data_IF_385766886102
#
_entry.id   IF_385766886102
#
_cell.length_a   1.000
_cell.length_b   1.000
_cell.length_c   1.000
_cell.angle_alpha   90.00
_cell.angle_beta   90.00
_cell.angle_gamma   90.00
#
_symmetry.space_group_name_H-M   'P 1'
#
loop_
_entity.id
_entity.type
_entity.pdbx_description
1 polymer ?
#
# COMPACT_ATOMS: atom_id res chain seq x y z
N UNK A 1 14.79 -9.45 24.28
CA UNK A 1 15.40 -8.62 23.03
C UNK A 1 16.41 -8.03 23.96
N UNK A 2 17.59 -8.13 23.58
CA UNK A 2 19.20 -7.03 24.06
C UNK A 2 19.02 -5.74 22.54
N UNK A 3 18.91 -4.67 22.86
CA UNK A 3 18.96 -3.82 22.45
C UNK A 3 20.65 -3.58 22.50
N UNK A 4 21.28 -3.17 21.22
CA UNK A 4 22.56 -3.29 21.35
C UNK A 4 22.66 -1.90 20.87
N UNK A 5 23.11 -0.46 21.65
CA UNK A 5 23.59 0.80 21.45
C UNK A 5 24.54 0.56 20.49
N UNK A 6 23.99 1.17 19.40
CA UNK A 6 25.67 1.36 18.21
C UNK A 6 26.01 3.05 18.61
N UNK A 7 27.44 3.26 18.49
CA UNK A 7 27.91 5.02 18.46
C UNK A 7 27.59 5.28 16.88
N UNK A 8 27.07 5.74 16.74
CA UNK A 8 26.43 6.82 15.08
C UNK A 8 27.69 6.51 14.10
N UNK A 9 27.31 5.73 13.41
CA UNK A 9 27.96 5.42 12.23
C UNK A 9 28.31 6.31 11.16
N UNK A 10 29.19 6.71 10.51
CA UNK A 10 29.41 7.90 9.48
C UNK A 10 28.91 7.61 8.43
N UNK A 11 28.85 6.33 7.71
CA UNK A 11 27.90 6.00 6.39
C UNK A 11 27.59 4.51 6.33
N UNK A 12 26.92 3.98 5.36
CA UNK A 12 26.02 3.17 5.63
C UNK A 12 27.31 1.88 5.12
N UNK A 13 28.39 1.97 4.84
CA UNK A 13 29.25 1.26 4.68
C UNK A 13 30.11 0.60 5.81
N UNK A 14 30.20 1.45 6.85
CA UNK A 14 30.35 1.49 8.21
C UNK A 14 29.56 0.57 8.84
N UNK A 15 28.11 1.23 8.48
CA UNK A 15 27.33 0.48 9.35
C UNK A 15 27.25 -1.22 9.12
N UNK A 16 27.26 -1.18 7.83
CA UNK A 16 27.42 -3.12 7.35
C UNK A 16 28.81 -3.35 7.82
N UNK A 17 29.86 -2.86 7.79
CA UNK A 17 30.91 -3.59 8.24
C UNK A 17 30.88 -3.62 9.97
N UNK A 18 30.14 -3.52 10.43
CA UNK A 18 29.97 -3.30 12.01
C UNK A 18 28.96 -4.56 12.31
N UNK A 19 27.81 -4.60 11.35
CA UNK A 19 26.83 -5.23 11.39
C UNK A 19 27.63 -6.63 11.13
N UNK A 20 28.39 -7.07 9.97
CA UNK A 20 29.42 -8.08 9.43
C UNK A 20 29.78 -8.73 11.12
N UNK A 21 30.68 -7.63 11.89
CA UNK A 21 31.99 -7.92 12.66
C UNK A 21 30.39 -8.57 13.87
N UNK A 22 29.86 -8.22 14.53
CA UNK A 22 28.47 -8.06 15.39
C UNK A 22 28.10 -10.09 14.80
N UNK A 23 27.77 -10.08 13.66
CA UNK A 23 26.78 -11.55 13.26
C UNK A 23 28.55 -12.57 13.06
N UNK A 24 29.38 -12.10 12.90
CA UNK A 24 30.49 -13.26 12.93
C UNK A 24 30.95 -13.17 14.30
N UNK A 25 31.14 -12.62 15.14
CA UNK A 25 31.41 -12.73 16.96
C UNK A 25 30.21 -13.77 17.32
N UNK A 26 29.04 -13.66 16.91
CA UNK A 26 27.74 -14.67 17.06
C UNK A 26 28.49 -16.08 16.56
N UNK A 27 29.15 -16.36 16.64
CA UNK A 27 29.58 -18.52 17.08
C UNK A 27 28.25 -18.86 17.13
N UNK A 28 27.32 -18.81 16.03
CA UNK A 28 25.87 -19.26 16.04
C UNK A 28 25.99 -20.74 15.64
N UNK A 29 25.67 -21.94 15.72
CA UNK A 29 25.58 -23.32 15.26
C UNK A 29 24.07 -22.99 14.24
N UNK A 30 23.13 -21.97 14.89
CA UNK A 30 21.71 -22.07 14.19
C UNK A 30 21.94 -20.93 12.97
N UNK A 31 20.90 -20.68 12.54
CA UNK A 31 20.67 -20.21 11.67
C UNK A 31 20.24 -18.58 11.79
N UNK A 32 21.43 -17.73 11.30
CA UNK A 32 20.99 -16.22 11.48
C UNK A 32 20.39 -15.60 10.32
N UNK A 33 19.31 -14.65 11.32
CA UNK A 33 18.05 -14.02 10.54
C UNK A 33 18.81 -12.65 10.65
N UNK A 34 18.80 -11.78 9.61
CA UNK A 34 18.85 -10.69 9.52
C UNK A 34 17.64 -9.51 8.91
N UNK A 35 16.91 -8.96 9.53
CA UNK A 35 15.43 -7.97 8.57
C UNK A 35 15.74 -6.70 8.73
N UNK A 36 15.69 -6.22 7.27
CA UNK A 36 15.89 -4.89 7.40
C UNK A 36 14.08 -4.27 6.97
N UNK A 37 13.69 -3.78 7.49
CA UNK A 37 12.19 -3.20 6.90
C UNK A 37 12.70 -1.65 6.48
N UNK A 38 11.51 -1.37 5.09
CA UNK A 38 11.54 0.08 4.53
C UNK A 38 12.60 0.22 4.31
N UNK A 39 13.10 -0.86 3.38
CA UNK A 39 14.23 -0.64 2.94
C UNK A 39 14.33 0.49 1.50
N UNK A 40 13.41 0.92 1.11
CA UNK A 40 13.86 2.05 0.21
C UNK A 40 13.92 3.72 0.98
N UNK A 41 13.22 3.41 2.21
CA UNK A 41 13.34 4.98 3.21
C UNK A 41 14.89 5.04 3.90
N UNK A 42 16.00 3.95 3.32
CA UNK A 42 17.31 4.09 3.57
C UNK A 42 18.11 4.79 2.83
N UNK A 43 17.37 4.63 1.40
CA UNK A 43 18.05 4.90 0.09
C UNK A 43 18.16 6.43 -0.19
N UNK A 44 18.19 7.38 0.70
CA UNK A 44 18.21 8.69 0.58
C UNK A 44 19.50 9.18 -0.32
N UNK A 45 19.23 10.40 -1.12
CA UNK A 45 20.05 11.48 -2.06
C UNK A 45 21.28 11.18 -1.38
N UNK A 46 22.16 10.60 -2.02
CA UNK A 46 23.90 10.89 -1.54
C UNK A 46 24.22 9.79 -0.35
N UNK A 47 22.98 9.09 0.03
CA UNK A 47 23.45 8.04 1.25
C UNK A 47 24.24 7.08 1.04
N UNK A 48 24.44 6.66 -0.64
CA UNK A 48 25.05 5.26 -1.21
C UNK A 48 24.64 3.93 -0.76
N UNK A 49 23.13 3.75 -0.56
CA UNK A 49 22.84 2.87 0.98
C UNK A 49 23.03 1.57 -0.31
N UNK A 50 22.67 1.45 -1.56
CA UNK A 50 22.80 0.70 -2.57
C UNK A 50 23.49 0.08 -2.73
N UNK A 51 24.74 0.73 -3.02
CA UNK A 51 26.20 0.40 -3.36
C UNK A 51 26.71 -0.31 -2.16
N UNK A 52 26.51 -0.10 -1.05
CA UNK A 52 26.89 -0.23 0.51
C UNK A 52 26.53 -1.47 0.91
N UNK A 53 25.03 -1.76 0.39
CA UNK A 53 24.20 -3.13 0.77
C UNK A 53 24.19 -3.83 -0.30
N UNK A 54 25.01 -3.42 -1.69
CA UNK A 54 25.22 -4.35 -2.27
C UNK A 54 27.24 -5.27 -2.27
N UNK A 55 27.59 -4.23 -1.73
CA UNK A 55 29.19 -4.52 -1.03
C UNK A 55 29.14 -5.48 0.48
N UNK A 56 27.73 -4.88 1.14
CA UNK A 56 27.64 -5.97 1.93
C UNK A 56 27.25 -7.68 1.47
N UNK A 57 26.22 -7.16 0.74
CA UNK A 57 25.94 -9.18 0.56
C UNK A 57 26.81 -10.02 -0.42
N UNK A 58 27.49 -9.31 -1.47
CA UNK A 58 28.24 -9.99 -2.57
C UNK A 58 29.58 -10.13 -1.71
N UNK A 59 30.02 -9.57 -1.33
CA UNK A 59 31.76 -9.99 -0.41
C UNK A 59 31.95 -10.39 0.77
N UNK A 60 30.31 -10.85 2.02
CA UNK A 60 30.11 -11.17 2.95
C UNK A 60 29.11 -11.75 2.85
N UNK A 61 27.67 -11.05 2.50
CA UNK A 61 26.90 -12.38 3.05
C UNK A 61 26.52 -13.36 1.88
N UNK A 62 26.98 -13.41 0.90
CA UNK A 62 26.67 -14.23 -0.25
C UNK A 62 27.28 -15.59 0.24
N UNK A 63 28.43 -15.63 1.16
CA UNK A 63 29.39 -16.95 1.44
C UNK A 63 28.80 -17.29 2.29
N UNK A 64 27.31 -16.84 3.26
CA UNK A 64 27.24 -17.33 4.79
C UNK A 64 26.06 -18.08 4.46
N UNK A 65 26.04 -19.80 4.41
CA UNK A 65 25.31 -20.85 3.90
C UNK A 65 24.21 -20.58 4.96
N UNK A 66 24.10 -19.99 6.53
CA UNK A 66 23.61 -20.02 7.51
C UNK A 66 22.88 -18.41 7.69
N UNK A 67 22.97 -17.42 7.13
CA UNK A 67 22.37 -16.60 6.89
C UNK A 67 21.29 -16.26 5.87
N UNK A 68 20.01 -16.03 6.29
CA UNK A 68 18.78 -15.55 6.19
C UNK A 68 18.59 -14.36 6.00
N UNK A 69 19.26 -13.26 4.66
CA UNK A 69 18.60 -11.50 4.28
C UNK A 69 17.03 -11.76 4.13
N UNK A 70 16.57 -10.92 4.98
CA UNK A 70 15.01 -10.54 4.72
C UNK A 70 14.60 -9.22 4.76
N UNK A 71 14.45 -8.39 3.35
CA UNK A 71 14.02 -7.07 2.74
C UNK A 71 13.10 -6.89 2.63
N UNK A 72 12.08 -5.64 2.98
CA UNK A 72 10.98 -5.38 2.91
C UNK A 72 10.96 -3.71 2.65
N UNK A 73 9.74 -3.39 1.84
CA UNK A 73 9.54 -2.03 1.49
C UNK A 73 7.80 -2.36 0.59
N UNK A 74 7.34 -0.73 1.38
CA UNK A 74 6.43 -0.52 0.58
C UNK A 74 6.05 0.08 -0.46
N UNK A 75 7.60 1.04 -0.86
CA UNK A 75 7.51 1.12 -2.50
C UNK A 75 7.89 0.28 -3.29
N UNK A 76 6.49 0.05 -3.74
CA UNK A 76 6.78 -1.86 -5.13
C UNK A 76 7.54 -1.06 -6.39
N UNK A 77 7.33 0.03 -6.61
CA UNK A 77 8.08 1.00 -7.45
C UNK A 77 10.12 0.11 -7.42
N UNK A 78 9.90 1.32 -6.20
CA UNK A 78 11.31 0.88 -5.88
C UNK A 78 12.11 -0.63 -5.65
N UNK A 79 11.47 -1.05 -5.07
CA UNK A 79 11.69 -2.91 -5.12
C UNK A 79 11.88 -3.57 -6.02
N UNK A 80 11.26 -3.52 -6.96
CA UNK A 80 11.17 -3.67 -8.25
C UNK A 80 12.49 -3.45 -8.87
N UNK A 81 12.51 -1.93 -9.16
CA UNK A 81 13.34 -1.30 -10.19
C UNK A 81 14.96 -0.81 -9.37
N UNK A 82 14.87 -1.38 -8.48
CA UNK A 82 16.69 -1.65 -7.24
C UNK A 82 17.12 -2.78 -6.55
N UNK A 83 16.17 -3.92 -6.59
CA UNK A 83 16.58 -4.80 -6.32
C UNK A 83 16.44 -5.82 -7.47
N UNK A 84 15.09 -6.28 -7.78
CA UNK A 84 14.25 -7.52 -8.49
C UNK A 84 14.86 -6.99 -10.01
N UNK A 85 15.15 -5.79 -10.45
CA UNK A 85 15.04 -5.67 -12.04
C UNK A 85 16.57 -4.98 -12.11
N UNK A 86 17.00 -4.98 -11.53
CA UNK A 86 18.15 -4.16 -11.03
C UNK A 86 19.97 -4.50 -12.41
N UNK A 87 20.32 -4.29 -13.26
CA UNK A 87 21.17 -4.64 -13.92
C UNK A 87 22.21 -4.49 -13.13
N UNK A 88 22.62 -4.23 -11.88
CA UNK A 88 23.59 -4.24 -10.97
C UNK A 88 23.82 -5.46 -10.23
N UNK A 89 25.04 -5.23 -9.20
CA UNK A 89 25.29 -6.09 -8.23
C UNK A 89 24.33 -6.93 -7.45
N UNK A 90 23.21 -6.29 -7.92
CA UNK A 90 22.13 -7.31 -6.77
C UNK A 90 21.25 -8.32 -7.69
N UNK A 91 21.46 -8.05 -9.20
CA UNK A 91 21.06 -9.06 -9.94
C UNK A 91 20.95 -10.33 -9.56
N UNK A 92 19.90 -11.04 -9.64
CA UNK A 92 19.55 -12.78 -9.64
C UNK A 92 20.30 -12.93 -7.80
N UNK A 93 20.39 -11.93 -7.16
CA UNK A 93 20.49 -12.21 -5.66
C UNK A 93 18.99 -13.08 -5.28
N UNK A 94 18.29 -12.22 -5.74
CA UNK A 94 16.65 -13.15 -4.49
C UNK A 94 16.30 -14.44 -4.75
N UNK A 95 16.34 -14.61 -3.85
CA UNK A 95 16.18 -16.28 -3.26
C UNK A 95 14.29 -16.30 -3.47
N UNK A 96 13.58 -15.60 -3.36
CA UNK A 96 12.19 -15.64 -2.88
C UNK A 96 11.88 -14.05 -2.64
N UNK A 97 10.99 -13.84 -3.41
CA UNK A 97 9.83 -12.93 -3.35
C UNK A 97 8.67 -12.99 -3.27
N UNK A 98 8.07 -12.08 -2.45
CA UNK A 98 6.98 -12.46 -1.54
C UNK A 98 6.21 -10.83 -2.02
N UNK A 99 4.82 -10.85 -2.90
CA UNK A 99 4.19 -9.66 -2.61
C UNK A 99 2.92 -9.71 -1.58
N UNK A 100 2.90 -9.32 -0.58
CA UNK A 100 1.74 -9.28 0.41
C UNK A 100 0.89 -8.78 -0.05
N UNK A 101 -0.48 -9.28 -0.69
CA UNK A 101 -1.32 -8.88 -0.99
C UNK A 101 -2.55 -8.59 0.26
N UNK A 102 -3.35 -7.29 0.33
CA UNK A 102 -4.20 -7.43 1.20
C UNK A 102 -4.97 -8.27 1.43
N UNK A 103 -5.65 -9.07 2.35
CA UNK A 103 -6.01 -10.33 2.67
C UNK A 103 -7.82 -9.90 1.87
N UNK A 104 -8.38 -10.98 1.16
CA UNK A 104 -9.36 -11.85 0.53
C UNK A 104 -10.35 -11.51 1.75
N UNK A 105 -11.57 -11.54 1.02
CA UNK A 105 -13.21 -11.20 1.58
C UNK A 105 -12.88 -12.42 3.00
N UNK A 106 -12.51 -13.71 2.57
CA UNK A 106 -12.52 -14.73 3.41
C UNK A 106 -11.57 -14.30 4.76
N UNK A 107 -10.50 -14.36 4.17
CA UNK A 107 -9.57 -13.61 5.23
C UNK A 107 -9.80 -12.55 6.05
N UNK A 108 -10.27 -11.76 5.83
CA UNK A 108 -11.01 -10.48 6.20
C UNK A 108 -11.92 -11.37 7.63
N UNK A 109 -12.63 -11.99 7.19
CA UNK A 109 -13.73 -12.41 7.99
C UNK A 109 -13.18 -13.71 9.05
N UNK A 110 -11.88 -13.76 8.56
CA UNK A 110 -11.20 -15.04 9.73
C UNK A 110 -10.61 -13.80 10.58
N UNK A 111 -9.87 -13.00 10.44
CA UNK A 111 -8.67 -12.32 10.94
C UNK A 111 -10.30 -11.16 11.74
N UNK A 112 -11.25 -10.56 11.34
CA UNK A 112 -12.31 -9.88 12.38
C UNK A 112 -12.47 -10.93 13.26
N UNK A 113 -12.83 -11.72 13.38
CA UNK A 113 -13.27 -13.04 13.99
C UNK A 113 -12.16 -13.51 15.29
N UNK A 114 -11.05 -13.52 14.71
CA UNK A 114 -10.20 -13.97 15.28
C UNK A 114 -9.74 -12.53 16.82
N UNK A 115 -10.16 -11.50 16.19
CA UNK A 115 -10.29 -10.51 17.33
C UNK A 115 -11.37 -10.06 17.65
N UNK A 116 -12.04 -11.12 18.01
CA UNK A 116 -13.51 -10.56 18.64
C UNK A 116 -14.34 -9.81 18.30
N UNK A 117 -14.19 -9.64 16.57
CA UNK A 117 -15.53 -8.75 16.24
C UNK A 117 -16.20 -9.59 15.35
N UNK A 118 -17.60 -9.42 15.81
CA UNK A 118 -18.44 -10.29 15.40
C UNK A 118 -19.39 -9.75 14.21
N UNK A 119 -19.17 -9.50 13.00
CA UNK A 119 -20.25 -9.02 12.07
C UNK A 119 -21.22 -10.04 11.31
N UNK A 120 -22.04 -9.93 10.63
CA UNK A 120 -22.84 -10.63 9.90
C UNK A 120 -21.80 -10.65 8.16
N UNK A 121 -22.24 -11.52 7.87
CA UNK A 121 -21.42 -11.55 6.32
C UNK A 121 -21.56 -10.49 5.45
N UNK A 122 -23.11 -10.00 5.68
CA UNK A 122 -23.21 -8.80 4.41
C UNK A 122 -21.92 -7.65 5.22
N UNK A 123 -22.35 -7.09 6.57
CA UNK A 123 -21.44 -6.67 7.38
C UNK A 123 -19.96 -6.76 6.95
N UNK A 124 -19.20 -7.89 6.84
CA UNK A 124 -18.00 -8.69 6.06
C UNK A 124 -17.50 -7.98 4.88
N UNK A 125 -18.48 -7.54 3.93
CA UNK A 125 -18.28 -7.33 2.66
C UNK A 125 -18.25 -5.64 2.46
N UNK A 126 -19.37 -5.35 3.37
CA UNK A 126 -19.09 -3.95 3.63
C UNK A 126 -18.02 -3.33 4.58
N UNK A 127 -17.37 -4.38 5.24
CA UNK A 127 -16.04 -3.54 6.18
C UNK A 127 -14.68 -4.20 4.41
N UNK A 128 -14.93 -4.99 4.11
CA UNK A 128 -14.04 -5.12 2.71
C UNK A 128 -13.87 -3.99 1.96
N UNK A 129 -15.23 -3.27 1.48
CA UNK A 129 -15.38 -2.41 0.46
C UNK A 129 -15.06 -1.16 1.25
N UNK A 130 -14.79 -1.08 2.47
CA UNK A 130 -14.29 0.07 3.29
C UNK A 130 -12.88 0.42 3.24
N UNK A 131 -12.04 -0.83 3.61
CA UNK A 131 -10.85 -1.52 4.01
C UNK A 131 -10.00 -2.26 3.06
N UNK A 132 -10.57 -2.58 2.01
CA UNK A 132 -9.49 -2.96 1.07
C UNK A 132 -9.36 -4.30 1.55
N UNK A 133 -9.67 -5.17 2.42
CA UNK A 133 -8.43 -6.16 3.44
C UNK A 133 -7.37 -5.85 3.59
N UNK A 134 -7.01 -4.47 4.01
CA UNK A 134 -5.66 -3.84 4.40
C UNK A 134 -5.54 -4.50 6.42
N UNK A 135 -4.64 -5.01 6.72
CA UNK A 135 -4.61 -5.62 8.00
C UNK A 135 -5.12 -4.58 9.06
N UNK A 136 -4.04 -3.36 8.64
CA UNK A 136 -3.90 -2.47 9.26
C UNK A 136 -5.35 -1.63 9.82
N UNK A 137 -6.13 -1.55 8.12
CA UNK A 137 -7.15 -0.77 8.55
C UNK A 137 -8.51 -1.93 9.19
N UNK A 138 -8.20 -2.68 9.29
CA UNK A 138 -9.09 -3.66 9.86
C UNK A 138 -8.95 -4.16 11.75
N UNK A 139 -7.28 -3.79 11.75
CA UNK A 139 -6.87 -3.81 13.25
C UNK A 139 -7.82 -2.36 14.22
N UNK A 140 -8.04 -1.29 13.55
CA UNK A 140 -9.27 -0.71 14.45
C UNK A 140 -10.33 -0.89 14.65
N UNK A 141 -10.70 -1.76 14.15
CA UNK A 141 -12.37 -2.46 14.45
C UNK A 141 -12.13 -3.26 15.73
N UNK A 142 -13.17 -2.17 16.57
CA UNK A 142 -13.68 -3.29 17.83
C UNK A 142 -14.79 -3.94 17.70
N UNK A 143 -14.30 -5.07 19.17
CA UNK A 143 -15.29 -5.77 19.24
C UNK A 143 -16.42 -5.21 19.91
N UNK A 144 -17.74 -5.68 19.85
CA UNK A 144 -18.64 -5.45 20.39
C UNK A 144 -19.37 -3.90 19.91
N UNK A 145 -18.99 -3.33 19.11
CA UNK A 145 -19.66 -2.45 18.32
C UNK A 145 -19.87 -3.26 16.59
N UNK A 146 -21.28 -2.41 16.79
CA UNK A 146 -22.24 -2.69 15.27
C UNK A 146 -21.07 -2.21 14.41
N UNK A 147 -21.24 -2.40 12.79
CA UNK A 147 -20.03 -1.71 11.65
C UNK A 147 -20.76 -0.18 11.45
N UNK A 148 -21.32 0.18 11.55
CA UNK A 148 -22.04 1.94 11.76
C UNK A 148 -21.32 2.25 12.90
N UNK A 149 -21.17 2.04 13.70
CA UNK A 149 -19.76 2.49 15.04
C UNK A 149 -18.62 2.22 15.32
N UNK A 150 -18.30 1.40 14.50
CA UNK A 150 -16.90 1.35 13.89
C UNK A 150 -16.50 2.03 12.71
N UNK A 151 -17.29 2.59 11.69
CA UNK A 151 -16.98 3.19 10.71
C UNK A 151 -17.12 4.92 11.20
N UNK A 152 -17.81 4.83 11.97
CA UNK A 152 -18.00 6.38 12.81
C UNK A 152 -16.86 6.64 13.59
N UNK A 153 -16.13 5.81 14.51
CA UNK A 153 -15.33 5.98 15.13
C UNK A 153 -13.65 5.99 14.41
N UNK A 154 -13.50 5.39 13.43
CA UNK A 154 -12.01 5.11 12.73
C UNK A 154 -12.36 6.07 11.36
N UNK A 155 -13.41 6.62 10.62
CA UNK A 155 -13.55 7.55 9.66
C UNK A 155 -13.85 9.01 9.98
N UNK A 156 -14.68 9.02 11.13
CA UNK A 156 -15.41 10.39 11.07
C UNK A 156 -16.00 10.80 12.28
N UNK A 157 -14.94 10.15 13.38
CA UNK A 157 -14.66 10.77 14.70
C UNK A 157 -13.46 11.89 14.33
N UNK A 158 -13.58 12.79 15.56
CA UNK A 158 -12.71 13.93 15.39
C UNK A 158 -10.87 13.52 15.34
N UNK A 159 -10.90 12.31 16.12
CA UNK A 159 -9.51 11.80 16.31
C UNK A 159 -9.78 10.24 15.42
N UNK A 160 -10.25 9.92 14.31
CA UNK A 160 -10.61 9.21 13.48
C UNK A 160 -8.99 8.35 12.89
N UNK A 161 -8.87 7.37 13.31
CA UNK A 161 -7.41 6.54 12.70
C UNK A 161 -6.87 6.71 11.43
N UNK A 162 -8.29 6.67 10.47
CA UNK A 162 -7.93 6.77 8.88
C UNK A 162 -8.37 7.96 9.14
N UNK A 163 -8.91 8.61 9.39
CA UNK A 163 -9.13 10.43 9.06
C UNK A 163 -7.99 10.90 7.75
N UNK A 164 -6.86 10.96 8.24
CA UNK A 164 -5.75 11.22 7.85
C UNK A 164 -4.91 10.10 6.94
N UNK A 165 -5.26 8.95 6.81
CA UNK A 165 -4.51 8.33 6.36
C UNK A 165 -4.61 8.03 5.00
N UNK A 166 -5.22 8.69 4.00
CA UNK A 166 -5.63 9.01 2.62
C UNK A 166 -3.99 9.82 2.34
N UNK A 167 -3.89 10.81 3.22
CA UNK A 167 -2.37 11.40 3.07
C UNK A 167 -1.34 10.95 3.28
N UNK A 168 -1.10 10.26 4.69
CA UNK A 168 0.32 9.02 5.02
C UNK A 168 0.26 7.91 3.24
N UNK A 169 -0.49 7.46 3.27
CA UNK A 169 -0.63 6.73 2.36
C UNK A 169 -0.16 7.46 0.80
N UNK A 170 -0.05 8.28 0.27
CA UNK A 170 0.41 9.26 -0.45
C UNK A 170 1.79 9.32 -0.32
N UNK A 171 2.24 9.85 0.77
CA UNK A 171 3.32 9.90 1.53
C UNK A 171 4.30 8.91 1.35
N UNK A 172 3.51 7.98 1.67
CA UNK A 172 4.39 6.88 1.72
C UNK A 172 4.77 6.28 0.84
N UNK A 173 4.21 6.08 -0.16
CA UNK A 173 4.38 5.37 -1.72
C UNK A 173 4.88 6.55 -2.37
N UNK A 174 4.68 7.58 -2.62
CA UNK A 174 5.30 8.87 -3.51
C UNK A 174 6.39 9.58 -2.93
N UNK A 175 7.37 9.88 -3.23
CA UNK A 175 8.30 11.26 -2.80
C UNK A 175 7.60 12.52 -3.45
N UNK A 176 7.00 12.77 -4.52
CA UNK A 176 5.98 14.09 -5.12
C UNK A 176 4.51 13.33 -5.31
N UNK A 177 3.50 13.29 -4.47
CA UNK A 177 2.58 12.93 -4.47
C UNK A 177 1.30 13.68 -5.51
N UNK A 178 1.61 15.06 -5.44
CA UNK A 178 1.01 15.83 -6.00
C UNK A 178 0.13 15.27 -7.42
N UNK A 179 0.63 15.01 -8.31
CA UNK A 179 0.38 14.48 -9.31
C UNK A 179 -0.45 13.33 -9.42
N UNK A 180 -0.06 12.12 -8.24
CA UNK A 180 -0.62 10.79 -8.25
C UNK A 180 -2.03 11.08 -7.61
N UNK A 181 -1.79 12.15 -6.49
CA UNK A 181 -3.64 11.89 -5.72
C UNK A 181 -4.61 12.95 -6.51
N UNK A 182 -3.84 14.07 -7.86
CA UNK A 182 -4.83 14.55 -8.63
C UNK A 182 -5.34 13.27 -9.84
N UNK A 183 -4.14 11.95 -9.93
CA UNK A 183 -4.91 11.17 -11.18
C UNK A 183 -6.04 10.59 -10.37
N UNK A 184 -5.64 10.18 -8.56
CA UNK A 184 -6.53 8.82 -8.35
C UNK A 184 -7.87 9.72 -7.63
N UNK A 185 -7.83 10.88 -7.63
CA UNK A 185 -9.11 12.07 -7.49
C UNK A 185 -9.88 12.15 -8.68
N UNK A 186 -9.22 12.13 -9.98
CA UNK A 186 -10.16 12.26 -11.29
C UNK A 186 -10.46 11.04 -11.38
N UNK A 187 -10.08 9.81 -10.92
CA UNK A 187 -10.39 8.23 -11.74
C UNK A 187 -11.65 7.73 -10.49
N UNK A 188 -11.48 8.40 -9.32
CA UNK A 188 -12.58 8.22 -8.04
C UNK A 188 -14.18 9.03 -8.61
N UNK A 189 -13.97 9.96 -9.78
CA UNK A 189 -14.93 10.39 -10.13
C UNK A 189 -15.68 9.88 -11.81
N UNK A 190 -15.04 8.79 -12.26
CA UNK A 190 -14.96 7.81 -13.05
C UNK A 190 -14.95 6.59 -12.88
N UNK A 191 -16.16 6.12 -12.55
CA UNK A 191 -16.29 5.04 -12.27
C UNK A 191 -15.99 3.75 -13.02
N UNK A 192 -16.11 4.16 -14.72
CA UNK A 192 -15.94 3.10 -15.70
C UNK A 192 -14.54 3.39 -15.93
N UNK A 193 -13.68 4.03 -15.46
CA UNK A 193 -11.88 4.77 -15.75
C UNK A 193 -12.00 5.24 -17.04
N UNK A 194 -11.11 5.83 -17.11
CA UNK A 194 -10.35 6.88 -18.22
C UNK A 194 -9.34 5.58 -19.33
N UNK A 195 -9.10 6.79 -20.17
CA UNK A 195 -8.05 6.49 -21.22
C UNK A 195 -7.17 7.21 -20.97
N UNK A 196 -5.85 7.39 -20.82
CA UNK A 196 -5.03 8.18 -20.31
C UNK A 196 -4.88 9.42 -21.50
N UNK A 197 -5.53 10.02 -22.77
CA UNK A 197 -5.98 10.64 -22.79
C UNK A 197 -6.57 11.81 -22.25
N UNK A 198 -8.02 11.11 -22.06
CA UNK A 198 -8.89 11.65 -21.25
C UNK A 198 -8.67 11.75 -19.78
N UNK A 199 -7.71 11.01 -19.15
CA UNK A 199 -7.05 11.19 -17.75
C UNK A 199 -6.19 12.27 -17.38
N UNK A 200 -5.38 12.45 -18.96
CA UNK A 200 -4.23 13.37 -18.85
C UNK A 200 -5.24 15.09 -18.87
N UNK A 201 -6.09 15.02 -20.16
CA UNK A 201 -7.39 16.06 -20.26
C UNK A 201 -7.42 16.47 -18.86
N UNK A 202 -8.72 15.57 -18.33
CA UNK A 202 -9.98 15.77 -17.12
C UNK A 202 -8.77 16.24 -15.70
N UNK A 203 -7.69 15.69 -15.23
CA UNK A 203 -6.30 16.06 -14.49
C UNK A 203 -5.80 16.86 -14.52
N UNK A 204 -6.05 17.43 -15.32
CA UNK A 204 -4.85 18.45 -16.34
C UNK A 204 -3.52 18.50 -15.72
N UNK A 205 -2.90 17.07 -16.43
CA UNK A 205 -1.00 16.91 -16.59
C UNK A 205 -1.18 16.72 -18.33
N UNK A 206 -0.21 16.91 -18.29
CA UNK A 206 0.46 16.74 -19.82
C UNK A 206 0.64 15.31 -20.02
N UNK A 207 -0.16 15.15 -21.50
CA UNK A 207 0.00 13.93 -21.49
C UNK A 207 2.04 13.72 -22.20
N UNK A 208 2.26 12.89 -21.95
CA UNK A 208 3.99 12.32 -21.77
C UNK A 208 4.49 11.19 -20.67
N UNK A 209 5.85 11.18 -20.84
CA UNK A 209 6.80 10.39 -19.86
C UNK A 209 6.34 10.19 -18.70
N UNK A 210 6.00 11.40 -18.05
CA UNK A 210 6.03 11.70 -16.80
C UNK A 210 4.26 11.35 -16.32
N UNK A 211 3.46 11.18 -16.85
CA UNK A 211 1.94 10.58 -16.78
C UNK A 211 2.27 9.29 -16.91
N UNK A 212 2.64 8.33 -17.45
CA UNK A 212 2.62 7.03 -18.20
C UNK A 212 3.65 6.40 -16.67
N UNK A 213 4.67 6.84 -16.34
CA UNK A 213 5.25 6.82 -15.13
C UNK A 213 4.55 6.52 -14.08
N UNK A 214 3.65 7.98 -13.32
CA UNK A 214 2.57 8.08 -12.40
C UNK A 214 1.82 6.85 -13.07
N UNK A 215 1.24 6.28 -13.86
CA UNK A 215 0.02 5.24 -13.85
C UNK A 215 0.72 4.25 -13.60
N UNK A 216 2.38 3.87 -14.31
CA UNK A 216 2.68 2.56 -14.38
C UNK A 216 3.36 2.25 -12.82
N UNK A 217 2.58 3.34 -12.00
CA UNK A 217 3.43 3.15 -10.44
C UNK A 217 2.24 3.10 -9.60
N UNK A 218 1.11 3.89 -9.64
CA UNK A 218 -0.23 3.41 -9.39
C UNK A 218 -0.63 2.17 -9.70
N UNK A 219 -0.41 1.28 -10.91
CA UNK A 219 -0.56 0.04 -11.19
C UNK A 219 0.21 -0.60 -10.37
N UNK A 220 1.40 -0.80 -10.32
CA UNK A 220 1.83 -1.09 -9.53
C UNK A 220 1.98 -1.52 -7.77
N UNK A 221 1.15 -0.28 -7.49
CA UNK A 221 1.07 -0.45 -6.18
C UNK A 221 -0.06 -0.64 -5.82
N UNK A 222 -1.19 -1.19 -6.77
CA UNK A 222 -2.17 -1.78 -6.57
C UNK A 222 -3.65 -0.85 -6.52
N UNK A 223 -3.29 0.01 -6.55
CA UNK A 223 -3.92 1.53 -6.74
C UNK A 223 -4.91 1.14 -7.75
N UNK A 224 -4.31 1.23 -8.74
CA UNK A 224 -5.16 1.10 -10.36
C UNK A 224 -5.09 0.53 -10.94
N UNK A 225 -6.29 -0.32 -11.17
CA UNK A 225 -6.10 -1.43 -12.27
C UNK A 225 -6.71 -1.06 -14.00
N UNK A 226 -5.76 -1.31 -14.66
CA UNK A 226 -5.79 -1.44 -16.43
C UNK A 226 -6.71 -2.31 -17.08
N UNK A 227 -7.49 -2.22 -17.77
CA UNK A 227 -8.38 -2.85 -18.18
C UNK A 227 -8.92 -2.58 -20.03
N UNK A 228 -9.34 -3.53 -20.79
CA UNK A 228 -9.88 -3.18 -21.85
C UNK A 228 -11.30 -3.86 -21.99
N UNK A 229 -12.12 -2.73 -22.66
CA UNK A 229 -13.80 -2.70 -23.27
C UNK A 229 -13.59 -4.41 -24.09
N UNK A 230 -14.74 -5.19 -23.74
CA UNK A 230 -15.03 -5.91 -24.65
C UNK A 230 -14.99 -5.58 -26.26
N UNK A 231 -14.33 -6.39 -27.31
CA UNK A 231 -14.69 -5.91 -28.52
C UNK A 231 -13.79 -4.78 -28.71
N UNK A 232 -13.36 -3.98 -28.31
CA UNK A 232 -11.98 -2.95 -28.71
C UNK A 232 -10.62 -3.67 -28.60
N UNK A 233 -10.18 -2.88 -29.41
CA UNK A 233 -8.63 -3.29 -29.42
C UNK A 233 -7.59 -3.44 -28.56
N UNK A 234 -6.71 -4.09 -28.14
CA UNK A 234 -5.82 -3.89 -26.90
C UNK A 234 -4.85 -2.91 -26.96
N UNK A 235 -5.46 -1.85 -28.16
CA UNK A 235 -4.37 -0.56 -27.57
C UNK A 235 -5.00 0.35 -26.81
N UNK A 236 -6.66 0.15 -26.57
CA UNK A 236 -7.23 0.63 -25.88
C UNK A 236 -7.31 0.90 -24.66
N UNK A 237 -6.79 1.25 -23.76
CA UNK A 237 -5.87 1.13 -22.38
C UNK A 237 -6.97 1.52 -21.07
N UNK A 238 -8.15 0.91 -20.27
CA UNK A 238 -8.50 2.22 -19.61
C UNK A 238 -8.31 1.94 -18.07
N UNK A 239 -7.47 2.92 -17.00
CA UNK A 239 -7.18 3.10 -16.08
C UNK A 239 -8.54 3.08 -15.27
N UNK A 240 -8.55 2.49 -14.39
CA UNK A 240 -9.94 2.51 -13.04
C UNK A 240 -8.80 2.15 -11.85
N UNK A 241 -9.45 3.31 -10.70
CA UNK A 241 -9.13 3.05 -9.38
C UNK A 241 -9.95 2.24 -8.95
N UNK A 242 -9.14 1.34 -8.63
CA UNK A 242 -10.19 -0.13 -7.43
C UNK A 242 -9.40 -0.20 -6.02
N UNK A 243 -8.36 0.55 -5.17
CA UNK A 243 -8.09 0.10 -3.98
C UNK A 243 -9.77 0.96 -3.35
N UNK A 244 -10.17 0.40 -2.55
CA UNK A 244 -11.57 0.29 -2.15
C UNK A 244 -11.51 1.29 -0.92
N UNK A 245 -10.48 1.70 -0.19
CA UNK A 245 -10.04 2.94 0.76
C UNK A 245 -10.01 3.74 0.19
N UNK A 246 -9.29 4.01 -1.18
CA UNK A 246 -9.21 5.15 -1.51
C UNK A 246 -10.76 5.51 -2.09
N UNK A 247 -11.65 4.86 -2.95
CA UNK A 247 -12.77 5.14 -3.34
C UNK A 247 -13.92 5.64 -2.01
N UNK A 248 -13.81 4.81 -0.87
CA UNK A 248 -14.60 4.98 0.21
C UNK A 248 -14.05 6.49 0.36
N UNK A 249 -12.75 6.55 0.81
CA UNK A 249 -12.84 7.74 1.83
C UNK A 249 -12.56 9.20 0.43
N UNK A 250 -12.42 9.31 -0.60
CA UNK A 250 -12.97 10.08 -1.67
C UNK A 250 -14.00 10.16 -2.00
N UNK A 251 -15.22 9.08 -1.76
CA UNK A 251 -16.47 9.31 -1.71
C UNK A 251 -17.13 9.91 -0.68
N UNK A 252 -16.93 9.52 0.52
CA UNK A 252 -17.72 9.89 1.74
C UNK A 252 -17.29 10.63 2.60
N UNK A 253 -15.28 9.91 3.10
CA UNK A 253 -14.77 10.97 4.01
C UNK A 253 -14.27 12.28 3.80
N UNK A 254 -13.84 12.58 2.91
CA UNK A 254 -13.39 14.19 2.15
C UNK A 254 -14.54 15.02 1.90
N UNK A 255 -16.03 14.17 1.11
CA UNK A 255 -17.09 15.01 0.97
C UNK A 255 -17.37 15.27 2.56
N UNK A 256 -17.09 14.91 3.27
CA UNK A 256 -17.98 15.21 5.31
C UNK A 256 -17.13 16.03 5.83
N UNK A 257 -17.23 17.04 5.52
CA UNK A 257 -15.98 18.15 6.58
C UNK A 257 -16.94 18.18 7.61
N UNK A 258 -17.96 17.34 8.25
CA UNK A 258 -18.48 18.06 9.23
C UNK A 258 -18.24 16.66 10.41
N UNK A 259 -17.69 17.58 11.42
CA UNK A 259 -16.92 16.68 12.54
C UNK A 259 -18.55 15.94 13.25
N UNK A 260 -19.14 15.61 12.30
CA UNK A 260 -20.51 14.52 12.90
C UNK A 260 -20.04 13.26 13.31
N UNK A 261 -19.89 13.11 14.62
CA UNK A 261 -19.51 11.54 14.72
C UNK A 261 -19.86 10.68 14.71
N UNK A 262 -21.50 10.66 14.42
CA UNK A 262 -22.34 9.42 14.17
C UNK A 262 -22.86 9.54 12.20
N UNK A 263 -22.19 10.51 11.62
CA UNK A 263 -22.48 10.42 10.15
C UNK A 263 -23.09 8.86 9.88
N UNK A 264 -21.95 8.54 9.84
CA UNK A 264 -22.73 6.75 9.23
C UNK A 264 -23.46 6.32 9.48
N UNK A 265 -23.53 6.47 11.09
CA UNK A 265 -24.89 5.55 11.34
C UNK A 265 -26.07 6.48 11.05
N UNK A 266 -25.72 7.53 11.33
CA UNK A 266 -27.55 8.53 10.58
C UNK A 266 -27.77 8.29 9.02
N UNK A 267 -26.60 8.16 8.43
CA UNK A 267 -26.52 8.53 6.56
C UNK A 267 -26.59 6.87 6.12
N UNK A 268 -26.43 5.59 7.12
CA UNK A 268 -26.83 4.51 6.68
C UNK A 268 -27.59 3.88 5.32
N UNK A 269 -28.72 4.96 5.76
CA UNK A 269 -29.94 4.63 4.64
C UNK A 269 -29.98 5.22 3.17
N UNK A 270 -29.00 6.11 3.32
CA UNK A 270 -28.47 7.13 2.08
C UNK A 270 -27.48 6.11 0.86
N UNK A 271 -26.44 5.35 1.71
CA UNK A 271 -25.66 4.45 0.94
C UNK A 271 -26.48 3.09 0.09
N UNK A 272 -27.71 2.91 0.99
CA UNK A 272 -28.01 1.60 0.68
C UNK A 272 -29.19 2.24 -0.56
N UNK A 273 -29.13 3.27 -0.47
CA UNK A 273 -30.12 3.82 -1.62
C UNK A 273 -29.88 4.55 -3.38
N UNK A 274 -28.43 4.80 -2.75
CA UNK A 274 -27.27 4.67 -4.14
C UNK A 274 -27.03 3.37 -4.44
N UNK A 275 -27.04 2.62 -3.77
CA UNK A 275 -25.98 1.07 -4.33
C UNK A 275 -27.72 0.28 -5.06
N UNK A 276 -28.94 0.77 -4.41
CA UNK A 276 -30.33 0.56 -5.01
C UNK A 276 -30.33 1.26 -7.05
N UNK A 277 -30.08 2.36 -6.81
CA UNK A 277 -29.70 3.11 -7.68
C UNK A 277 -29.03 2.66 -9.07
N UNK A 278 -27.73 1.93 -8.26
CA UNK A 278 -26.57 1.68 -9.24
C UNK A 278 -27.08 0.14 -9.48
N UNK A 279 -28.00 -0.63 -8.48
CA UNK A 279 -28.86 -2.13 -9.23
C UNK A 279 -29.74 -1.86 -10.29
N UNK A 280 -30.25 -0.66 -10.46
CA UNK A 280 -31.51 -0.72 -11.37
C UNK A 280 -30.58 -0.43 -12.82
N UNK A 281 -29.68 0.91 -13.10
CA UNK A 281 -28.81 0.92 -14.42
C UNK A 281 -28.13 -0.03 -15.00
N UNK A 282 -28.15 -0.91 -13.82
CA UNK A 282 -27.49 -2.67 -14.61
C UNK A 282 -28.35 -3.56 -15.55
N UNK A 283 -29.54 -3.31 -14.91
CA UNK A 283 -31.09 -3.89 -15.50
C UNK A 283 -31.35 -3.24 -16.89
N UNK A 284 -30.93 -2.03 -17.32
CA UNK A 284 -31.64 -1.36 -18.54
C UNK A 284 -30.41 -1.12 -19.65
#
# INVERSE_FOLDING_TARGET
>A
MRLINFDETSDWFEAFHRLEALLDKKRSKGKMVVFIDELPWLDTPRAKFLSAFEHFWNDWGAGKHNLLLIVCGSATSWMLDNLINNKGGLYGRTNCEMHLHPFTLAETETYLHRRGVTLDRYDVVQTYMLTGGVAYYLSYFQPGLSLAENIDAIYFAENGFLQTEYDRLFTSLFADNAGYRRIVETLSENRYGLTREALAEKAGIALGGTLSNMLKALVKSDLVTIYWNFGESKRTQYYKLTDMFCLFYLGFVQRNPTNNRTYWYDNQNRSRSEERRVGKECRS
#
